data_IF_984751802020
#
_entry.id   IF_984751802020
#
_cell.length_a   1.000
_cell.length_b   1.000
_cell.length_c   1.000
_cell.angle_alpha   90.00
_cell.angle_beta   90.00
_cell.angle_gamma   90.00
#
_symmetry.space_group_name_H-M   'P 1'
#
loop_
_entity.id
_entity.type
_entity.pdbx_description
1 polymer ?
#
# COMPACT_ATOMS: atom_id res chain seq x y z
N UNK A 1 1.56 -17.43 -14.16
CA UNK A 1 1.30 -16.19 -13.01
C UNK A 1 1.79 -16.49 -12.13
N UNK A 2 2.46 -15.52 -11.46
CA UNK A 2 2.92 -14.57 -10.46
C UNK A 2 3.10 -15.29 -9.34
N UNK A 3 1.63 -16.27 -9.38
CA UNK A 3 0.79 -16.94 -8.14
C UNK A 3 0.45 -15.80 -7.06
N UNK A 4 0.50 -14.78 -7.52
CA UNK A 4 0.19 -13.39 -6.16
C UNK A 4 -1.30 -12.55 -6.75
N UNK A 5 -2.08 -13.03 -7.29
CA UNK A 5 -3.12 -12.48 -7.79
C UNK A 5 -4.52 -13.51 -8.62
N UNK A 6 -5.23 -13.63 -7.39
CA UNK A 6 -6.44 -14.45 -7.38
C UNK A 6 -7.04 -14.69 -8.36
N UNK A 7 -7.53 -13.40 -8.46
CA UNK A 7 -8.55 -12.51 -10.07
C UNK A 7 -7.59 -12.40 -11.17
N UNK A 8 -6.80 -12.83 -11.30
CA UNK A 8 -5.49 -12.32 -12.54
C UNK A 8 -6.53 -13.06 -13.94
N UNK A 9 -6.60 -14.10 -13.99
CA UNK A 9 -7.94 -14.76 -14.83
C UNK A 9 -9.49 -14.42 -15.00
N UNK A 10 -10.10 -12.96 -14.09
CA UNK A 10 -11.20 -12.63 -14.64
C UNK A 10 -11.12 -11.43 -14.85
N UNK A 11 -11.90 -10.81 -16.00
CA UNK A 11 -11.94 -9.89 -16.69
C UNK A 11 -12.03 -8.62 -15.56
N UNK A 12 -11.50 -7.57 -15.88
CA UNK A 12 -11.29 -5.94 -14.58
C UNK A 12 -12.98 -5.85 -13.94
N UNK A 13 -13.73 -5.67 -15.31
CA UNK A 13 -15.31 -5.57 -14.47
C UNK A 13 -15.81 -6.37 -13.92
N UNK A 14 -15.61 -7.76 -14.14
CA UNK A 14 -16.10 -8.33 -13.37
C UNK A 14 -15.59 -8.81 -11.63
N UNK A 15 -14.23 -8.46 -12.14
CA UNK A 15 -13.30 -8.38 -10.72
C UNK A 15 -14.00 -7.34 -9.68
N UNK A 16 -14.59 -6.30 -10.16
CA UNK A 16 -15.10 -4.89 -9.72
C UNK A 16 -16.44 -5.61 -8.99
N UNK A 17 -17.39 -5.80 -9.69
CA UNK A 17 -18.58 -6.83 -9.47
C UNK A 17 -18.76 -7.63 -8.10
N UNK A 18 -17.61 -8.26 -8.45
CA UNK A 18 -17.15 -9.33 -6.99
C UNK A 18 -17.02 -9.09 -5.62
N UNK A 19 -15.72 -7.72 -5.77
CA UNK A 19 -15.42 -6.78 -5.05
C UNK A 19 -16.40 -5.96 -4.23
N UNK A 20 -17.46 -5.81 -4.76
CA UNK A 20 -18.41 -5.21 -4.38
C UNK A 20 -19.60 -6.05 -3.96
N UNK A 21 -19.99 -6.86 -4.54
CA UNK A 21 -20.54 -7.93 -3.90
C UNK A 21 -20.13 -8.82 -2.50
N UNK A 22 -19.02 -9.14 -2.42
CA UNK A 22 -18.37 -9.21 -1.35
C UNK A 22 -18.27 -7.85 -0.36
N UNK A 23 -18.41 -6.95 -0.14
CA UNK A 23 -18.06 -5.56 0.11
C UNK A 23 -19.73 -5.56 1.22
N UNK A 24 -20.58 -5.85 0.09
CA UNK A 24 -21.93 -5.53 0.20
C UNK A 24 -22.41 -6.70 1.36
N UNK A 25 -22.21 -7.42 1.01
CA UNK A 25 -22.60 -9.00 2.00
C UNK A 25 -21.55 -8.71 3.29
N UNK A 26 -20.17 -8.47 3.56
CA UNK A 26 -19.98 -8.24 5.03
C UNK A 26 -20.77 -6.60 5.82
N UNK A 27 -21.31 -6.01 4.70
CA UNK A 27 -21.43 -4.86 5.65
C UNK A 27 -22.97 -4.75 6.19
N UNK A 28 -24.08 -6.09 4.96
CA UNK A 28 -25.38 -6.63 5.76
C UNK A 28 -25.33 -7.51 6.08
N UNK A 29 -23.93 -8.35 6.48
CA UNK A 29 -24.42 -9.26 7.76
C UNK A 29 -23.82 -8.74 9.06
N UNK A 30 -22.66 -7.68 9.17
CA UNK A 30 -21.77 -7.40 10.30
C UNK A 30 -22.57 -6.40 10.66
N UNK A 31 -22.70 -4.78 9.85
CA UNK A 31 -22.87 -3.96 10.29
C UNK A 31 -24.43 -3.64 10.15
N UNK A 32 -25.10 -3.78 9.27
CA UNK A 32 -26.79 -3.30 9.34
C UNK A 32 -27.64 -3.78 10.20
N UNK A 33 -27.15 -5.37 11.09
CA UNK A 33 -27.84 -5.65 12.26
C UNK A 33 -27.03 -5.14 13.78
N UNK A 34 -26.22 -3.99 13.83
CA UNK A 34 -25.17 -3.34 14.79
C UNK A 34 -26.77 -2.03 14.45
N UNK A 35 -27.56 -1.62 13.85
CA UNK A 35 -27.61 -0.25 14.08
C UNK A 35 -26.83 0.49 12.79
N UNK A 36 -25.73 0.45 12.98
CA UNK A 36 -25.02 1.71 12.66
C UNK A 36 -24.95 2.10 11.04
N UNK A 37 -25.91 1.44 9.98
CA UNK A 37 -26.24 1.49 8.82
C UNK A 37 -27.64 1.70 8.68
N UNK A 38 -28.44 2.14 9.58
CA UNK A 38 -29.58 2.23 9.47
C UNK A 38 -29.88 3.91 9.03
N UNK A 39 -30.92 3.59 7.79
CA UNK A 39 -30.84 4.48 6.53
C UNK A 39 -30.52 4.54 5.33
N UNK A 40 -28.96 3.68 5.83
CA UNK A 40 -28.74 3.58 4.53
C UNK A 40 -28.90 2.19 3.38
N UNK A 41 -28.84 2.58 2.10
CA UNK A 41 -29.47 1.84 1.00
C UNK A 41 -28.01 1.41 0.54
N UNK A 42 -27.80 0.57 0.84
CA UNK A 42 -25.92 -0.22 0.48
C UNK A 42 -26.28 -0.52 -1.38
N UNK A 43 -27.50 -0.45 -2.12
CA UNK A 43 -27.30 -0.41 -3.49
C UNK A 43 -27.04 0.63 -3.59
N UNK A 44 -27.71 1.82 -3.70
CA UNK A 44 -27.26 3.55 -3.84
C UNK A 44 -26.46 3.90 -3.27
N UNK A 45 -26.41 4.56 -1.45
CA UNK A 45 -25.48 4.17 -1.30
C UNK A 45 -24.01 4.29 -1.03
N UNK A 46 -23.27 3.12 -1.37
CA UNK A 46 -22.46 2.71 -1.48
C UNK A 46 -21.64 2.89 -3.03
N UNK A 47 -20.84 4.45 -2.40
CA UNK A 47 -19.74 4.76 -3.74
C UNK A 47 -18.47 3.93 -3.88
N UNK A 48 -18.13 3.50 -4.89
CA UNK A 48 -16.66 2.80 -5.51
C UNK A 48 -16.08 3.44 -6.61
N UNK A 49 -14.70 3.59 -6.19
CA UNK A 49 -13.51 4.31 -7.13
C UNK A 49 -12.75 2.98 -7.24
N UNK A 50 -12.42 3.08 -8.38
CA UNK A 50 -11.43 2.01 -8.97
C UNK A 50 -10.35 2.83 -9.35
N UNK A 51 -8.99 2.67 -7.78
CA UNK A 51 -7.52 3.60 -8.20
C UNK A 51 -6.78 2.99 -9.82
N UNK A 52 -6.52 4.16 -10.93
CA UNK A 52 -5.65 3.18 -11.82
C UNK A 52 -4.66 3.71 -12.00
N UNK A 53 -3.51 3.03 -12.64
CA UNK A 53 -3.69 2.43 -13.34
C UNK A 53 -4.21 0.87 -12.98
N UNK A 54 -4.76 -0.06 -13.30
CA UNK A 54 -5.12 -1.27 -13.19
C UNK A 54 -4.39 -2.36 -13.06
N UNK A 55 -3.34 -1.91 -13.95
CA UNK A 55 -2.01 -2.65 -13.81
C UNK A 55 -0.79 -2.32 -13.53
N UNK A 56 0.32 -2.35 -13.24
CA UNK A 56 1.50 -1.32 -12.93
C UNK A 56 1.55 -0.67 -12.13
N UNK A 57 0.94 -0.49 -11.11
CA UNK A 57 0.42 0.45 -9.79
C UNK A 57 1.32 0.13 -9.09
N UNK A 58 1.69 -1.01 -8.33
CA UNK A 58 2.25 -1.37 -7.42
C UNK A 58 3.84 -0.89 -7.07
N UNK A 59 3.85 0.07 -6.14
CA UNK A 59 5.26 0.46 -6.46
C UNK A 59 5.99 -0.14 -4.54
N UNK A 60 5.50 -0.79 -4.27
CA UNK A 60 5.97 -1.57 -2.76
C UNK A 60 5.94 -3.03 -3.15
N UNK A 61 6.96 -3.75 -3.19
CA UNK A 61 6.69 -4.91 -3.14
C UNK A 61 7.71 -5.83 -1.77
N UNK A 62 7.44 -7.05 -1.00
CA UNK A 62 8.31 -7.76 -0.34
C UNK A 62 8.43 -8.99 -1.17
N UNK A 63 9.47 -9.77 -1.08
CA UNK A 63 9.99 -10.26 -2.06
C UNK A 63 10.14 -11.87 -0.52
N UNK A 64 10.01 -12.87 -0.85
CA UNK A 64 10.78 -13.79 0.00
C UNK A 64 12.26 -14.47 -1.17
N UNK A 65 13.20 -15.00 -0.23
CA UNK A 65 14.49 -15.68 -0.88
C UNK A 65 14.46 -17.16 -0.49
N UNK A 66 14.43 -17.55 -1.89
CA UNK A 66 14.55 -19.39 -1.56
C UNK A 66 15.76 -19.84 -1.13
N UNK A 67 15.90 -21.09 -1.16
CA UNK A 67 17.32 -22.16 -0.54
C UNK A 67 18.10 -21.55 -1.71
N UNK A 68 17.34 -21.40 -2.93
CA UNK A 68 18.62 -21.09 -3.94
C UNK A 68 19.31 -19.84 -4.19
N UNK A 69 18.42 -18.75 -3.14
CA UNK A 69 18.93 -17.65 -2.99
C UNK A 69 18.61 -16.38 -3.89
N UNK A 70 17.50 -16.95 -4.84
CA UNK A 70 16.77 -16.44 -5.63
C UNK A 70 15.86 -15.86 -5.34
N UNK A 71 15.54 -14.37 -5.17
CA UNK A 71 14.07 -13.61 -4.92
C UNK A 71 12.36 -13.91 -5.88
N UNK A 72 11.88 -14.08 -5.06
CA UNK A 72 10.30 -13.86 -5.30
C UNK A 72 9.05 -13.76 -4.83
N UNK A 73 8.02 -13.79 -5.61
CA UNK A 73 7.25 -13.81 -4.92
C UNK A 73 6.11 -14.93 -4.04
N UNK A 74 6.06 -15.21 -3.25
CA UNK A 74 5.35 -16.70 -2.40
C UNK A 74 4.35 -16.62 -3.11
N UNK A 75 4.06 -18.08 -3.27
CA UNK A 75 2.96 -18.95 -3.71
C UNK A 75 2.01 -18.89 -2.80
N UNK A 76 0.89 -18.55 -3.50
CA UNK A 76 -0.38 -18.64 -2.50
C UNK A 76 -0.51 -19.83 -1.75
N UNK A 77 -0.63 -19.70 -0.30
CA UNK A 77 -0.61 -20.46 0.77
C UNK A 77 0.91 -21.59 0.71
N UNK A 78 1.67 -21.14 0.00
CA UNK A 78 2.99 -21.81 0.66
C UNK A 78 4.51 -20.86 0.77
N UNK A 79 5.23 -21.66 0.90
CA UNK A 79 6.56 -20.95 1.16
C UNK A 79 7.06 -21.23 0.19
N UNK A 80 7.04 -21.41 -1.06
CA UNK A 80 7.49 -21.98 -2.33
C UNK A 80 7.85 -20.57 -3.14
N UNK A 81 8.79 -19.94 -3.15
CA UNK A 81 9.43 -18.61 -3.80
C UNK A 81 9.06 -19.23 -5.70
N UNK A 82 8.34 -17.79 -6.18
CA UNK A 82 8.11 -18.02 -7.40
C UNK A 82 9.07 -16.95 -8.21
N UNK A 83 10.27 -17.31 -8.17
CA UNK A 83 11.59 -16.16 -8.87
C UNK A 83 12.26 -16.19 -10.15
N UNK A 84 10.98 -17.01 -11.14
CA UNK A 84 11.35 -16.78 -12.26
C UNK A 84 9.81 -15.83 -12.93
N UNK A 85 9.40 -15.33 -12.38
CA UNK A 85 8.37 -14.26 -13.30
C UNK A 85 8.06 -13.18 -12.48
N UNK A 86 7.93 -12.07 -12.85
CA UNK A 86 7.72 -10.84 -12.19
C UNK A 86 5.86 -10.50 -11.66
N UNK A 87 5.48 -9.76 -11.11
CA UNK A 87 4.10 -9.64 -11.11
C UNK A 87 3.93 -8.84 -11.75
N UNK A 88 2.70 -8.93 -12.69
CA UNK A 88 2.63 -7.66 -13.59
C UNK A 88 1.72 -6.44 -12.79
N UNK A 89 1.34 -6.56 -11.57
CA UNK A 89 0.96 -5.32 -10.56
C UNK A 89 1.98 -4.42 -10.30
N UNK A 90 3.25 -4.88 -9.93
CA UNK A 90 4.24 -4.12 -9.90
C UNK A 90 4.71 -2.95 -11.22
N UNK A 91 5.13 -1.79 -11.00
CA UNK A 91 5.17 -1.06 -11.77
C UNK A 91 6.56 -1.27 -12.86
N UNK A 92 6.55 -1.53 -13.94
CA UNK A 92 7.43 -1.72 -14.93
C UNK A 92 9.01 -1.07 -14.34
N UNK A 93 10.40 -1.97 -14.61
CA UNK A 93 11.05 -1.85 -13.62
C UNK A 93 11.71 -2.04 -12.45
N UNK A 94 10.59 -2.03 -11.92
CA UNK A 94 10.92 -2.17 -10.25
C UNK A 94 11.89 -3.39 -10.08
N UNK A 95 11.45 -4.51 -10.52
CA UNK A 95 11.83 -6.00 -10.33
C UNK A 95 13.32 -6.01 -11.24
N UNK A 96 13.73 -5.63 -11.82
CA UNK A 96 14.85 -5.69 -13.04
C UNK A 96 15.89 -5.96 -12.49
N UNK A 97 16.81 -7.27 -12.58
CA UNK A 97 17.89 -7.88 -11.89
C UNK A 97 17.12 -8.20 -10.42
N UNK A 98 16.39 -8.38 -10.27
CA UNK A 98 15.60 -9.01 -9.06
C UNK A 98 15.16 -10.30 -8.98
N UNK A 99 14.16 -10.35 -10.16
CA UNK A 99 13.36 -11.40 -10.50
C UNK A 99 13.29 -12.14 -11.67
N UNK A 100 13.91 -13.29 -11.90
CA UNK A 100 14.27 -13.66 -13.32
C UNK A 100 14.98 -14.48 -13.03
N UNK A 101 15.45 -14.89 -14.64
CA UNK A 101 16.26 -15.96 -14.78
C UNK A 101 18.25 -15.56 -14.67
N UNK A 102 17.85 -14.32 -14.88
CA UNK A 102 19.61 -13.72 -14.85
C UNK A 102 19.62 -12.71 -13.34
N UNK A 103 18.39 -13.03 -12.51
CA UNK A 103 18.47 -11.50 -11.79
C UNK A 103 19.45 -12.22 -10.25
N UNK A 104 19.77 -11.18 -9.52
CA UNK A 104 21.30 -11.64 -8.68
C UNK A 104 20.78 -12.73 -7.43
N UNK A 105 21.66 -13.26 -6.55
CA UNK A 105 20.78 -14.15 -5.69
C UNK A 105 21.38 -13.24 -3.97
N UNK A 106 20.41 -13.03 -3.25
CA UNK A 106 20.76 -12.88 -1.84
C UNK A 106 20.90 -13.87 -0.65
N UNK A 107 20.89 -13.34 0.24
CA UNK A 107 20.84 -14.47 1.37
C UNK A 107 19.44 -15.40 1.38
N UNK A 108 19.53 -16.91 1.64
CA UNK A 108 18.60 -17.56 1.77
C UNK A 108 18.02 -17.54 3.05
N UNK A 109 16.48 -17.22 2.73
CA UNK A 109 15.30 -17.00 3.88
C UNK A 109 15.47 -15.96 4.71
N UNK A 110 15.90 -14.67 3.78
CA UNK A 110 15.92 -13.66 4.26
C UNK A 110 14.61 -12.99 3.19
N UNK A 111 14.19 -12.21 2.95
CA UNK A 111 13.27 -11.13 2.65
C UNK A 111 13.73 -9.72 1.72
N UNK A 112 13.40 -9.69 0.77
CA UNK A 112 13.81 -8.65 -0.20
C UNK A 112 12.63 -7.76 -0.27
N UNK A 113 13.01 -6.42 0.33
CA UNK A 113 12.18 -5.43 0.01
C UNK A 113 12.07 -4.05 -1.29
N UNK A 114 11.55 -3.83 -1.90
CA UNK A 114 11.78 -2.71 -3.30
C UNK A 114 10.68 -2.36 -3.24
N UNK A 115 11.29 -0.74 -3.19
CA UNK A 115 10.36 0.45 -3.33
C UNK A 115 10.83 1.22 -4.89
N UNK A 116 9.60 1.85 -5.25
CA UNK A 116 9.89 2.67 -5.98
C UNK A 116 9.20 3.71 -5.39
N UNK A 117 10.09 4.91 -5.38
CA UNK A 117 9.59 6.05 -4.45
C UNK A 117 8.26 7.17 -5.44
N UNK A 118 8.23 8.12 -4.83
CA UNK A 118 7.54 9.32 -5.83
C UNK A 118 8.63 10.01 -6.63
N UNK A 119 9.71 9.88 -6.33
CA UNK A 119 11.06 10.22 -7.36
C UNK A 119 11.56 9.59 -8.40
N UNK A 120 10.82 8.68 -8.22
CA UNK A 120 11.77 7.38 -9.13
C UNK A 120 12.61 6.81 -8.49
N UNK A 121 12.82 7.07 -7.44
CA UNK A 121 13.89 6.35 -6.91
C UNK A 121 13.76 4.80 -6.67
N UNK A 122 14.55 3.45 -7.09
CA UNK A 122 14.23 2.38 -6.52
C UNK A 122 15.12 1.86 -5.49
N UNK A 123 14.87 1.02 -4.43
CA UNK A 123 15.54 1.22 -2.84
C UNK A 123 15.10 -0.06 -3.25
N UNK A 124 16.10 -0.91 -2.82
CA UNK A 124 15.97 -2.28 -2.36
C UNK A 124 16.93 -2.73 -0.96
N UNK A 125 16.04 -3.68 -0.24
CA UNK A 125 16.36 -3.55 1.25
C UNK A 125 16.53 -5.17 1.42
N UNK A 126 17.56 -5.73 2.17
CA UNK A 126 17.52 -7.43 2.37
C UNK A 126 16.99 -6.79 3.65
N UNK A 127 16.27 -7.81 4.13
CA UNK A 127 16.01 -8.40 5.57
C UNK A 127 16.10 -9.31 5.90
N UNK A 128 16.69 -9.31 7.38
CA UNK A 128 16.82 -10.56 7.91
C UNK A 128 16.58 -10.74 9.32
N UNK A 129 15.70 -12.03 9.89
CA UNK A 129 15.69 -12.01 11.51
C UNK A 129 16.91 -12.68 11.75
N UNK A 130 17.42 -11.56 13.07
CA UNK A 130 17.84 -12.70 13.92
C UNK A 130 17.93 -13.11 15.72
N UNK A 131 17.91 -14.17 16.26
CA UNK A 131 17.65 -14.42 17.69
C UNK A 131 18.90 -13.54 18.70
N UNK A 132 18.33 -12.58 18.91
CA UNK A 132 19.68 -12.08 20.16
C UNK A 132 18.95 -12.72 21.19
N UNK A 133 19.19 -13.41 22.02
CA UNK A 133 18.96 -14.26 23.47
C UNK A 133 17.18 -15.12 23.15
N UNK A 134 16.27 -13.55 24.11
CA UNK A 134 14.83 -13.91 23.97
C UNK A 134 14.34 -12.83 22.51
N UNK A 135 14.74 -11.90 22.05
CA UNK A 135 14.37 -11.11 21.08
C UNK A 135 14.80 -11.49 20.16
N UNK A 136 13.91 -11.35 18.97
CA UNK A 136 14.17 -11.66 17.29
C UNK A 136 13.96 -9.95 16.88
N UNK A 137 15.34 -9.80 16.40
CA UNK A 137 15.52 -8.34 16.17
C UNK A 137 15.69 -8.45 14.17
N UNK A 138 15.24 -7.58 13.00
CA UNK A 138 15.37 -7.59 12.37
C UNK A 138 16.15 -6.69 11.84
N UNK A 139 17.43 -7.28 10.92
CA UNK A 139 18.50 -6.80 10.50
C UNK A 139 17.90 -6.58 9.37
N UNK A 140 18.42 -4.91 8.67
CA UNK A 140 18.13 -4.65 7.49
C UNK A 140 19.35 -4.11 6.67
N UNK A 141 19.59 -4.50 5.32
CA UNK A 141 20.86 -3.92 4.48
C UNK A 141 20.10 -2.98 3.50
N UNK A 142 20.54 -2.46 3.42
CA UNK A 142 20.62 -1.49 1.76
C UNK A 142 21.69 -2.19 1.13
N UNK A 143 20.86 -2.53 -0.59
CA UNK A 143 21.57 -3.14 -1.24
C UNK A 143 21.19 -1.84 -2.21
N UNK A 144 20.71 -1.30 -2.70
CA UNK A 144 20.59 -0.42 -3.40
C UNK A 144 19.07 0.95 -3.49
N UNK A 145 19.97 1.95 -3.77
CA UNK A 145 19.21 3.77 -2.82
C UNK A 145 19.60 3.91 -1.88
N UNK A 146 18.98 4.67 -1.02
CA UNK A 146 19.62 5.47 -0.35
C UNK A 146 18.44 4.80 1.08
N UNK A 147 18.80 6.07 2.64
CA UNK A 147 18.36 5.26 4.38
C UNK A 147 17.15 4.94 3.71
N UNK A 148 16.25 6.81 3.25
CA UNK A 148 15.16 7.02 3.21
C UNK A 148 14.67 6.91 1.90
N UNK A 149 13.15 6.74 2.07
CA UNK A 149 12.38 6.84 0.05
C UNK A 149 12.19 8.08 0.42
N UNK A 150 11.35 8.88 -0.42
CA UNK A 150 10.87 10.04 -0.61
C UNK A 150 9.63 9.89 -1.41
N UNK A 151 7.98 9.94 -0.29
CA UNK A 151 6.87 9.82 -1.33
C UNK A 151 6.40 11.63 -0.86
N UNK A 152 5.81 11.97 -2.40
CA UNK A 152 5.18 13.48 -2.60
C UNK A 152 4.23 13.26 -2.52
N UNK A 153 2.91 13.79 -1.58
CA UNK A 153 1.40 13.57 -1.96
C UNK A 153 0.78 14.82 -2.16
N UNK A 154 0.24 15.35 -3.71
CA UNK A 154 -0.55 16.70 -3.22
C UNK A 154 -1.98 16.21 -2.77
N UNK A 155 -2.38 16.91 -2.04
CA UNK A 155 -3.91 16.98 -1.57
C UNK A 155 -4.16 18.28 -1.63
N UNK A 156 -5.60 18.26 -2.15
CA UNK A 156 -6.80 19.16 -2.97
C UNK A 156 -6.89 19.98 -1.79
N UNK A 157 -7.30 20.97 -1.39
CA UNK A 157 -8.40 22.02 -0.30
C UNK A 157 -8.97 23.16 -1.11
N UNK A 158 -10.25 22.56 -1.49
CA UNK A 158 -11.34 23.77 -2.26
C UNK A 158 -10.28 24.65 -3.18
N UNK A 159 -9.85 23.52 -4.44
CA UNK A 159 -9.27 23.71 -5.53
C UNK A 159 -7.60 24.48 -5.52
N UNK A 160 -7.24 24.47 -4.42
CA UNK A 160 -5.57 24.63 -3.95
C UNK A 160 -4.75 23.29 -3.87
N UNK A 161 -4.00 23.16 -4.66
CA UNK A 161 -3.22 21.46 -4.13
C UNK A 161 -1.83 22.37 -3.76
N UNK A 162 -1.98 21.46 -2.80
CA UNK A 162 -0.37 21.63 -2.50
C UNK A 162 0.18 20.36 -1.76
N UNK A 163 1.24 20.56 -2.18
CA UNK A 163 2.29 19.16 -2.05
C UNK A 163 2.99 19.02 -0.55
N UNK A 164 2.74 17.44 -0.29
CA UNK A 164 3.34 16.97 0.78
C UNK A 164 4.76 16.39 0.97
N UNK A 165 5.60 16.16 1.64
CA UNK A 165 6.86 15.86 1.22
C UNK A 165 6.78 14.43 2.66
N UNK A 166 7.50 12.93 2.69
CA UNK A 166 7.39 12.21 3.33
C UNK A 166 8.67 11.48 3.32
N UNK A 167 9.50 11.83 4.64
CA UNK A 167 10.44 10.45 4.35
C UNK A 167 10.87 9.57 5.24
N UNK A 168 10.69 8.72 4.98
CA UNK A 168 10.71 7.85 5.61
C UNK A 168 11.82 6.26 5.39
N UNK A 169 11.99 5.57 5.86
CA UNK A 169 12.45 4.25 5.55
C UNK A 169 11.63 3.42 4.77
N UNK A 170 12.31 2.66 3.66
CA UNK A 170 11.97 2.29 2.99
C UNK A 170 10.76 0.86 3.07
N UNK A 171 10.87 0.44 4.34
CA UNK A 171 10.81 -0.88 5.33
C UNK A 171 9.60 -0.76 5.73
N UNK A 172 8.77 0.93 6.43
CA UNK A 172 8.16 1.39 6.81
C UNK A 172 7.15 1.35 5.97
N UNK A 173 5.40 1.28 6.42
CA UNK A 173 4.75 0.79 5.72
C UNK A 173 4.23 2.26 5.03
N UNK A 174 4.04 1.82 3.50
CA UNK A 174 3.22 2.75 3.02
C UNK A 174 2.04 2.23 1.75
N UNK A 175 1.27 3.00 1.47
CA UNK A 175 0.26 2.52 0.11
C UNK A 175 0.97 1.93 -0.76
N UNK A 176 0.66 0.79 -1.10
CA UNK A 176 1.38 0.24 -2.19
C UNK A 176 1.06 0.22 -3.67
N UNK A 177 -0.39 1.31 -3.84
CA UNK A 177 -1.36 1.75 -5.13
C UNK A 177 -0.36 3.05 -5.25
N UNK A 178 0.21 3.61 -6.33
CA UNK A 178 0.83 4.77 -6.58
C UNK A 178 -0.36 5.71 -6.15
N UNK A 179 -1.11 5.77 -6.44
CA UNK A 179 -2.30 6.66 -6.63
C UNK A 179 -3.23 6.68 -4.92
N UNK A 180 -2.91 5.24 -4.17
CA UNK A 180 -4.17 5.60 -3.34
C UNK A 180 -3.97 6.70 -2.61
N UNK A 181 -2.18 7.24 -1.97
CA UNK A 181 -2.21 8.62 -1.29
C UNK A 181 -3.18 9.53 -1.68
N UNK A 182 -2.82 10.14 -2.58
CA UNK A 182 -3.69 10.95 -2.89
C UNK A 182 -5.33 11.12 -3.03
N UNK A 183 -5.59 9.66 -3.49
CA UNK A 183 -6.75 9.84 -3.24
C UNK A 183 -7.71 9.18 -2.17
N UNK A 184 -7.20 8.84 -1.21
CA UNK A 184 -7.43 8.73 0.29
C UNK A 184 -7.38 10.11 0.95
N UNK A 185 -6.23 10.77 0.51
CA UNK A 185 -6.43 12.24 1.16
C UNK A 185 -7.00 13.27 0.65
N UNK A 186 -7.80 12.93 -0.91
CA UNK A 186 -8.92 13.69 -1.51
C UNK A 186 -10.36 13.36 -0.48
N UNK A 187 -10.71 12.31 -0.65
CA UNK A 187 -11.58 11.59 0.39
C UNK A 187 -11.84 12.01 1.95
N UNK A 188 -11.02 11.89 2.55
CA UNK A 188 -10.86 12.88 3.98
C UNK A 188 -10.98 14.26 3.64
N UNK A 189 -10.29 15.44 2.81
CA UNK A 189 -10.71 16.32 2.54
C UNK A 189 -12.32 16.51 1.97
N UNK A 190 -12.88 15.71 1.20
CA UNK A 190 -14.00 15.99 0.61
C UNK A 190 -15.13 15.55 1.46
N UNK A 191 -14.91 14.91 2.76
CA UNK A 191 -15.93 14.18 3.58
C UNK A 191 -16.12 14.90 4.65
N UNK A 192 -15.21 16.06 4.86
CA UNK A 192 -15.06 17.39 5.96
C UNK A 192 -15.08 18.24 5.33
N UNK A 193 -15.62 18.73 4.24
CA UNK A 193 -15.64 19.59 3.89
C UNK A 193 -17.15 20.68 4.53
N UNK A 194 -18.11 20.14 5.42
CA UNK A 194 -18.61 20.49 6.80
C UNK A 194 -17.58 20.95 7.73
N UNK A 195 -17.04 22.21 7.85
CA UNK A 195 -16.36 22.92 9.06
C UNK A 195 -16.99 21.90 10.45
N UNK A 196 -15.54 21.44 10.74
CA UNK A 196 -15.61 20.94 12.06
C UNK A 196 -14.81 22.24 12.89
N UNK A 197 -15.49 22.57 13.67
CA UNK A 197 -14.91 22.90 15.14
C UNK A 197 -14.06 22.98 16.31
N UNK A 198 -13.40 21.69 15.60
CA UNK A 198 -12.79 20.92 16.83
C UNK A 198 -10.81 21.27 17.16
N UNK A 199 -10.77 21.13 18.20
CA UNK A 199 -9.21 21.09 18.31
C UNK A 199 -8.55 20.19 17.98
N UNK A 200 -9.39 19.02 18.11
CA UNK A 200 -8.13 17.79 18.27
C UNK A 200 -8.87 16.91 17.48
N UNK A 201 -7.77 16.01 15.75
CA UNK A 201 -8.29 14.97 15.47
C UNK A 201 -7.45 13.85 15.58
N UNK A 202 -7.87 12.79 15.09
CA UNK A 202 -7.00 11.37 15.86
C UNK A 202 -6.92 10.73 14.27
N UNK A 203 -5.59 10.27 13.89
CA UNK A 203 -5.32 9.75 13.02
C UNK A 203 -4.91 8.11 13.77
N UNK A 204 -5.77 7.01 13.73
CA UNK A 204 -5.54 5.99 14.44
C UNK A 204 -4.77 4.92 13.50
N UNK A 205 -4.01 4.40 14.03
CA UNK A 205 -2.64 3.73 13.09
C UNK A 205 -1.96 4.36 12.20
N UNK A 206 -2.22 6.03 11.88
CA UNK A 206 -1.52 7.18 11.37
C UNK A 206 -0.03 6.23 10.41
N UNK A 207 0.91 5.96 11.51
CA UNK A 207 2.21 4.82 10.82
C UNK A 207 2.81 6.03 10.20
N UNK A 208 3.41 6.42 9.32
CA UNK A 208 4.42 7.73 8.68
C UNK A 208 3.50 8.90 8.54
N UNK A 209 2.15 9.18 9.03
CA UNK A 209 1.18 10.47 9.36
C UNK A 209 0.88 10.53 7.70
N UNK A 210 0.36 9.66 6.94
CA UNK A 210 -0.22 9.92 5.82
C UNK A 210 -1.07 11.26 5.40
N UNK A 211 -2.39 10.88 6.88
CA UNK A 211 -3.48 11.77 6.40
C UNK A 211 -3.70 12.87 7.23
N UNK A 212 -2.36 12.80 8.31
CA UNK A 212 -1.97 13.72 8.77
C UNK A 212 -2.20 15.83 8.00
N UNK A 213 -1.99 16.26 6.97
CA UNK A 213 -2.24 17.15 6.07
C UNK A 213 -3.63 17.52 6.10
N UNK A 214 -4.15 15.90 5.75
CA UNK A 214 -5.77 16.08 5.41
C UNK A 214 -6.82 16.31 6.18
N UNK A 215 -6.61 15.85 6.96
CA UNK A 215 -6.80 15.65 8.61
C UNK A 215 -6.90 17.35 9.13
N UNK A 216 -5.62 17.73 9.25
CA UNK A 216 -5.68 19.26 9.48
C UNK A 216 -5.92 20.50 8.99
N UNK A 217 -6.15 19.77 7.53
CA UNK A 217 -6.68 21.20 6.34
C UNK A 217 -7.77 20.93 6.49
N UNK A 218 -9.15 19.95 6.73
CA UNK A 218 -10.18 19.45 7.42
C UNK A 218 -10.93 19.74 8.10
N UNK A 219 -9.90 20.62 9.35
CA UNK A 219 -10.48 21.44 11.08
C UNK A 219 -9.61 22.60 10.89
N UNK A 220 -9.52 23.41 9.91
CA UNK A 220 -8.88 24.70 9.51
C UNK A 220 -7.77 24.56 9.52
N UNK A 221 -6.80 23.86 9.45
CA UNK A 221 -5.36 24.39 9.38
C UNK A 221 -4.49 24.54 10.70
N UNK A 222 -5.10 24.17 12.15
CA UNK A 222 -4.72 24.07 13.44
C UNK A 222 -5.25 22.98 14.37
N UNK A 223 -5.53 22.06 14.15
CA UNK A 223 -6.19 20.90 15.04
C UNK A 223 -4.59 20.58 15.62
N UNK A 224 -4.63 19.87 17.43
CA UNK A 224 -3.69 18.93 17.73
C UNK A 224 -4.11 17.18 16.93
N UNK A 225 -3.34 17.17 16.30
CA UNK A 225 -3.29 15.94 16.28
C UNK A 225 -2.33 14.80 16.27
#
# INVERSE_FOLDING_TARGET
GAGCCDYSHIAPAAQQRFKREVLTGQLTNHAQPSGVLNGFDLAIDLEEETLEPTLGWRTRVRLGVGPDGRAGMRKARSNDILADVACAQVIPGALEGIVGPDARTFTPGTEIIVVVDSTGQRHVVETAKAQRGRRVEQIETVIEGDLDATEIVPVDVAGQVQEFDYVFPPTAFWQAHRAAPATYSRYITDWAADEYEQATGWDLYGGVGLFVPSISMAMGGRPRI
#
